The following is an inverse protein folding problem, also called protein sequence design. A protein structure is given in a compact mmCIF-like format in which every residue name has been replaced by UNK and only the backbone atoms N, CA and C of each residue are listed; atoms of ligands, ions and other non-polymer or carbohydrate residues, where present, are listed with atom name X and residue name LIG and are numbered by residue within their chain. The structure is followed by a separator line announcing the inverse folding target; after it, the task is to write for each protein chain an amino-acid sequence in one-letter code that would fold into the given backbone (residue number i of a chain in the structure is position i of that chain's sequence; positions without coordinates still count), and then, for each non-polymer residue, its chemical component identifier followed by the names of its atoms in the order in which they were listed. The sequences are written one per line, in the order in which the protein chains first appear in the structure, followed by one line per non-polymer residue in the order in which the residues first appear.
data_IF_339217354078
#
_entry.id   IF_339217354078
#
_cell.length_a   1.000
_cell.length_b   1.000
_cell.length_c   1.000
_cell.angle_alpha   90.00
_cell.angle_beta   90.00
_cell.angle_gamma   90.00
#
_symmetry.space_group_name_H-M   'P 1'
#
loop_
_entity.id
_entity.type
_entity.pdbx_description
1 polymer ?
#
# COMPACT_ATOMS: atom_id res chain seq x y z
N UNK A 1 -1.39 11.43 3.22
CA UNK A 1 -2.14 12.19 2.43
C UNK A 1 -1.69 11.66 1.02
N UNK A 2 -2.61 11.52 0.13
CA UNK A 2 -2.71 10.61 -1.09
C UNK A 2 -4.10 11.69 -1.94
N UNK A 3 -3.93 11.38 -3.06
CA UNK A 3 -4.70 11.23 -4.32
C UNK A 3 -5.73 10.15 -4.57
N UNK A 4 -7.08 10.62 -4.87
CA UNK A 4 -8.46 9.73 -5.54
C UNK A 4 -8.75 10.29 -6.29
N UNK A 5 -8.30 9.88 -7.28
CA UNK A 5 -8.99 10.17 -8.94
C UNK A 5 -10.21 8.97 -9.39
N UNK A 6 -11.58 9.80 -9.56
CA UNK A 6 -12.46 8.91 -10.11
C UNK A 6 -12.72 8.94 -11.74
N UNK A 7 -12.04 7.99 -12.20
CA UNK A 7 -12.23 8.27 -13.62
C UNK A 7 -13.30 7.76 -14.50
N UNK A 8 -14.30 6.75 -13.46
CA UNK A 8 -15.55 6.35 -13.97
C UNK A 8 -16.27 6.31 -12.59
N UNK A 9 -18.03 6.18 -12.44
CA UNK A 9 -18.47 5.48 -11.68
C UNK A 9 -18.05 4.92 -10.75
N UNK A 10 -17.19 3.11 -11.48
CA UNK A 10 -17.01 2.11 -11.27
C UNK A 10 -15.64 1.89 -11.03
N UNK A 11 -14.81 3.18 -11.27
CA UNK A 11 -13.39 2.96 -11.72
C UNK A 11 -12.54 4.13 -10.47
N UNK A 12 -11.88 4.31 -9.78
CA UNK A 12 -11.29 5.30 -9.29
C UNK A 12 -9.79 4.45 -8.50
N UNK A 13 -8.92 5.24 -9.41
CA UNK A 13 -7.46 5.28 -8.75
C UNK A 13 -6.74 6.29 -7.58
N UNK A 14 -6.25 5.65 -6.76
CA UNK A 14 -5.36 6.03 -5.88
C UNK A 14 -4.29 5.84 -5.80
N UNK A 15 -3.05 7.28 -5.08
CA UNK A 15 -1.91 7.43 -4.90
C UNK A 15 -1.07 7.95 -3.98
N UNK A 16 -0.41 7.51 -3.54
CA UNK A 16 -0.08 7.96 -2.16
C UNK A 16 1.69 8.35 -1.58
N UNK A 17 2.28 8.74 -1.30
CA UNK A 17 3.35 8.40 -0.77
C UNK A 17 3.32 7.62 0.37
N UNK A 18 3.83 6.89 0.92
CA UNK A 18 4.11 6.00 2.54
C UNK A 18 4.97 6.67 2.65
N UNK A 19 5.49 7.15 4.27
CA UNK A 19 6.26 7.41 5.28
C UNK A 19 6.15 6.51 6.10
N UNK A 20 7.33 5.48 6.65
CA UNK A 20 7.31 4.73 8.02
C UNK A 20 8.43 5.71 8.82
N UNK A 21 7.85 5.44 9.75
CA UNK A 21 8.51 6.29 11.34
C UNK A 21 8.83 4.83 12.06
N UNK A 22 9.43 4.68 12.71
CA UNK A 22 8.94 3.09 13.96
C UNK A 22 10.69 2.59 14.60
N UNK A 23 10.17 1.43 15.07
CA UNK A 23 11.00 0.55 15.81
C UNK A 23 10.54 -0.61 15.41
N UNK A 24 12.02 -1.84 15.15
CA UNK A 24 11.24 -2.72 14.77
C UNK A 24 10.85 -3.84 16.03
N UNK A 25 10.94 -3.96 17.20
CA UNK A 25 10.37 -4.03 18.45
C UNK A 25 10.30 -2.68 19.48
N UNK A 26 9.14 -3.41 20.09
CA UNK A 26 9.07 -2.51 21.81
C UNK A 26 10.33 -2.15 22.39
N UNK A 27 11.07 -2.84 22.42
CA UNK A 27 12.38 -2.34 22.87
C UNK A 27 12.91 -1.24 22.09
N UNK A 28 12.69 -0.75 20.74
CA UNK A 28 13.41 -0.04 20.32
C UNK A 28 14.90 0.26 19.87
N UNK A 29 14.79 -0.92 19.76
CA UNK A 29 16.55 -1.28 19.61
C UNK A 29 17.07 -1.01 18.10
N UNK A 30 16.31 -1.34 16.88
CA UNK A 30 16.48 -0.82 15.65
C UNK A 30 15.20 0.34 15.08
N UNK A 31 15.36 1.41 14.92
CA UNK A 31 14.95 2.84 14.17
C UNK A 31 14.90 2.58 13.40
N UNK A 32 13.31 2.27 12.31
CA UNK A 32 13.11 2.22 10.91
C UNK A 32 12.63 3.64 10.86
N UNK A 33 13.09 3.92 9.85
CA UNK A 33 12.98 5.91 8.66
C UNK A 33 12.26 4.45 7.34
N UNK A 34 11.43 5.35 6.82
CA UNK A 34 11.61 4.57 4.76
C UNK A 34 10.29 5.80 4.33
N UNK A 35 10.51 5.66 3.51
CA UNK A 35 9.92 6.37 2.61
C UNK A 35 9.14 5.72 0.95
N UNK A 36 8.20 4.97 0.27
CA UNK A 36 7.77 4.74 -0.60
C UNK A 36 6.64 5.49 -1.30
N UNK A 37 5.82 4.64 -2.36
CA UNK A 37 4.91 5.01 -2.97
C UNK A 37 3.96 3.73 -2.96
N UNK A 38 2.37 4.06 -2.98
CA UNK A 38 1.60 3.33 -2.59
C UNK A 38 0.56 3.84 -4.48
N UNK A 39 0.26 2.79 -5.28
CA UNK A 39 -1.03 3.26 -6.43
C UNK A 39 -1.65 1.92 -6.42
N UNK A 40 -2.84 2.48 -5.99
CA UNK A 40 -3.78 1.54 -6.30
C UNK A 40 -5.25 1.55 -6.96
N UNK A 41 -6.26 0.84 -7.22
CA UNK A 41 -7.62 0.89 -8.21
C UNK A 41 -8.46 0.61 -7.56
N UNK A 42 -9.43 0.40 -7.49
CA UNK A 42 -10.96 0.32 -7.05
C UNK A 42 -11.68 0.13 -8.17
N UNK A 43 -12.62 -0.87 -8.20
CA UNK A 43 -13.56 -1.44 -9.66
C UNK A 43 -14.83 -2.13 -9.27
N UNK A 44 -15.67 -1.02 -9.21
CA UNK A 44 -17.12 -2.08 -8.30
C UNK A 44 -18.16 -2.30 -9.54
N UNK A 45 -18.38 -3.76 -9.88
CA UNK A 45 -19.00 -4.25 -11.05
C UNK A 45 -20.01 -3.65 -10.76
N UNK A 46 -21.00 -2.91 -11.80
CA UNK A 46 -22.13 -2.30 -12.11
C UNK A 46 -23.86 -3.25 -12.77
N UNK A 47 -23.01 -4.57 -13.20
CA UNK A 47 -24.04 -5.09 -14.34
C UNK A 47 -23.45 -6.27 -14.07
N UNK A 48 -24.80 -6.97 -13.98
CA UNK A 48 -24.38 -8.51 -14.30
C UNK A 48 -24.49 -9.70 -13.09
N UNK A 49 -24.25 -10.94 -12.81
CA UNK A 49 -24.13 -11.54 -11.72
C UNK A 49 -23.08 -11.69 -10.76
N UNK A 50 -22.40 -10.79 -10.69
CA UNK A 50 -21.49 -9.97 -9.85
C UNK A 50 -21.77 -8.55 -9.68
N UNK A 51 -22.82 -8.17 -10.01
CA UNK A 51 -23.18 -7.02 -9.73
C UNK A 51 -23.04 -6.41 -8.29
N UNK A 52 -22.48 -5.14 -8.21
CA UNK A 52 -22.43 -4.88 -6.16
C UNK A 52 -21.10 -5.29 -5.83
N UNK A 53 -19.94 -6.49 -6.53
CA UNK A 53 -18.69 -6.42 -5.87
C UNK A 53 -17.77 -5.36 -6.62
N UNK A 54 -16.75 -5.48 -5.11
CA UNK A 54 -15.67 -4.52 -5.31
C UNK A 54 -14.23 -5.49 -5.40
N UNK A 55 -13.33 -5.22 -5.99
CA UNK A 55 -12.57 -5.38 -6.94
C UNK A 55 -11.25 -4.20 -6.20
N UNK A 56 -9.91 -4.54 -5.39
CA UNK A 56 -9.12 -3.74 -4.93
C UNK A 56 -7.84 -4.06 -5.47
N UNK A 57 -7.05 -3.45 -5.58
CA UNK A 57 -5.67 -4.02 -6.72
C UNK A 57 -4.50 -3.05 -5.38
N UNK A 58 -3.86 -2.59 -5.25
CA UNK A 58 -2.67 -1.78 -4.74
C UNK A 58 -1.48 -2.59 -4.82
N UNK A 59 -0.36 -1.74 -5.33
CA UNK A 59 0.96 -2.66 -4.89
C UNK A 59 1.79 -0.64 -4.61
N UNK A 60 2.75 -1.06 -4.10
CA UNK A 60 3.54 -0.29 -3.11
C UNK A 60 5.17 -0.31 -3.72
N UNK A 61 6.03 0.10 -3.21
CA UNK A 61 7.43 0.09 -3.43
C UNK A 61 8.05 1.25 -2.44
N UNK A 62 8.87 0.60 -1.48
CA UNK A 62 9.41 0.90 -0.42
C UNK A 62 11.00 0.48 -0.36
N UNK A 63 11.90 2.13 0.46
CA UNK A 63 12.92 1.84 0.99
C UNK A 63 12.73 2.30 2.60
N UNK A 64 13.93 1.37 2.87
CA UNK A 64 13.62 1.33 4.54
C UNK A 64 14.98 1.36 5.24
N UNK A 65 15.55 2.46 5.97
CA UNK A 65 16.72 2.41 6.47
C UNK A 65 16.63 1.53 8.36
N UNK A 66 17.13 0.61 8.64
CA UNK A 66 16.84 -0.20 9.70
C UNK A 66 18.43 -0.36 10.62
N UNK A 67 19.21 0.41 10.66
CA UNK A 67 20.30 0.13 11.23
C UNK A 67 20.38 -0.32 12.48
N UNK A 68 21.51 -1.60 12.17
CA UNK A 68 21.60 -2.34 13.34
C UNK A 68 20.32 -3.66 13.29
N UNK A 69 19.25 -3.50 12.25
CA UNK A 69 18.82 -4.68 12.02
C UNK A 69 19.35 -6.47 11.98
N UNK A 70 18.75 -7.41 12.38
CA UNK A 70 19.21 -8.62 12.25
C UNK A 70 19.48 -9.15 10.90
N UNK A 71 17.94 -8.37 10.26
CA UNK A 71 17.54 -8.57 8.79
C UNK A 71 18.46 -7.76 7.62
N UNK A 72 19.31 -6.78 7.93
CA UNK A 72 20.11 -5.95 7.61
C UNK A 72 19.64 -4.40 7.63
N UNK A 73 20.89 -3.64 7.31
CA UNK A 73 19.95 -1.85 7.52
C UNK A 73 19.51 -1.23 6.81
N UNK A 74 18.94 -2.46 5.66
CA UNK A 74 18.41 -1.96 4.93
C UNK A 74 17.35 -2.75 4.44
N UNK A 75 15.92 -2.10 4.03
CA UNK A 75 15.09 -2.97 3.20
C UNK A 75 14.34 -2.52 2.12
N UNK A 76 14.41 -2.97 0.79
CA UNK A 76 14.06 -2.69 -0.29
C UNK A 76 12.76 -3.72 -0.45
N UNK A 77 11.38 -3.21 -0.83
CA UNK A 77 10.25 -4.32 -1.34
C UNK A 77 9.65 -3.20 -1.96
N UNK A 78 8.70 -4.50 -2.74
CA UNK A 78 7.67 -4.40 -3.70
C UNK A 78 6.16 -5.51 -3.00
N UNK A 79 5.40 -4.74 -2.41
CA UNK A 79 4.41 -5.67 -2.33
C UNK A 79 3.34 -5.29 -2.90
N UNK A 80 2.33 -6.16 -3.34
CA UNK A 80 1.22 -6.19 -3.80
C UNK A 80 -0.07 -6.41 -3.10
N UNK A 81 -1.49 -5.90 -2.98
CA UNK A 81 -2.59 -6.58 -2.20
C UNK A 81 -3.39 -6.23 -3.15
N UNK A 82 -4.31 -7.36 -3.06
CA UNK A 82 -5.48 -7.35 -3.58
C UNK A 82 -6.87 -8.01 -2.62
N UNK A 83 -7.80 -7.42 -3.07
CA UNK A 83 -8.60 -7.68 -1.90
C UNK A 83 -10.18 -7.96 -3.11
N UNK A 84 -11.22 -8.40 -2.64
CA UNK A 84 -12.46 -8.69 -3.09
C UNK A 84 -13.66 -8.67 -2.04
N UNK A 85 -14.68 -8.08 -2.16
CA UNK A 85 -16.11 -7.98 -1.35
C UNK A 85 -17.14 -7.74 -2.30
N UNK A 86 -18.10 -7.86 -1.62
CA UNK A 86 -19.89 -7.75 -1.77
C UNK A 86 -20.39 -7.15 -1.25
#
# INVERSE_FOLDING_TARGET
MGVNYRLTPQFTLTFAPIVTRGYESSKRDVRIEGAGILGGMNYRVSEGPLQGMNFFLAADKGREKRDGSTLGDRLNYWDVKNEYSV
#
